data_IF_545739923989
#
_entry.id   IF_545739923989
#
_cell.length_a   1.000
_cell.length_b   1.000
_cell.length_c   1.000
_cell.angle_alpha   90.00
_cell.angle_beta   90.00
_cell.angle_gamma   90.00
#
_symmetry.space_group_name_H-M   'P 1'
#
loop_
_entity.id
_entity.type
_entity.pdbx_description
1 polymer ?
#
# COMPACT_ATOMS: atom_id res chain seq x y z
N UNK A 1 -14.20 15.35 5.57
CA UNK A 1 -14.70 15.16 4.07
C UNK A 1 -15.99 14.44 4.31
N UNK A 2 -17.23 14.81 3.42
CA UNK A 2 -18.14 14.49 2.94
C UNK A 2 -18.14 13.15 1.51
N UNK A 3 -18.18 12.00 1.69
CA UNK A 3 -18.57 11.52 0.55
C UNK A 3 -19.41 11.20 -0.33
N UNK A 4 -19.95 11.13 -1.45
CA UNK A 4 -21.07 10.79 -2.19
C UNK A 4 -21.66 9.46 -2.06
N UNK A 5 -22.95 9.12 -2.45
CA UNK A 5 -23.54 7.34 -2.13
C UNK A 5 -22.60 6.74 -3.36
N UNK A 6 -22.23 6.70 -4.23
CA UNK A 6 -21.70 6.28 -5.42
C UNK A 6 -20.14 5.88 -5.03
N UNK A 7 -19.51 6.87 -3.81
CA UNK A 7 -17.94 6.73 -3.01
C UNK A 7 -18.01 5.45 -2.31
N UNK A 8 -19.33 6.03 -1.18
CA UNK A 8 -19.87 4.94 -0.11
C UNK A 8 -20.04 3.31 -0.32
N UNK A 9 -20.43 3.34 -1.90
CA UNK A 9 -20.67 2.36 -2.34
C UNK A 9 -19.61 1.49 -2.95
N UNK A 10 -18.60 2.16 -3.29
CA UNK A 10 -17.20 1.70 -3.68
C UNK A 10 -15.99 1.23 -2.40
N UNK A 11 -16.51 1.78 -1.29
CA UNK A 11 -15.15 1.75 -0.19
C UNK A 11 -15.92 0.51 -0.07
N UNK A 12 -17.32 0.19 0.31
CA UNK A 12 -17.73 -1.09 0.54
C UNK A 12 -17.46 -2.38 -0.27
N UNK A 13 -17.19 -1.95 -1.45
CA UNK A 13 -17.40 -2.94 -2.81
C UNK A 13 -15.41 -3.34 -2.04
N UNK A 14 -14.49 -2.22 -1.97
CA UNK A 14 -13.52 -2.60 -1.60
C UNK A 14 -13.14 -3.25 -0.25
N UNK A 15 -14.30 -2.83 0.45
CA UNK A 15 -14.02 -3.83 1.97
C UNK A 15 -14.29 -5.09 1.64
N UNK A 16 -15.69 -5.51 1.39
CA UNK A 16 -16.04 -6.65 0.92
C UNK A 16 -14.92 -7.75 0.24
N UNK A 17 -13.71 -6.81 -1.06
CA UNK A 17 -12.93 -8.04 -1.47
C UNK A 17 -11.81 -8.12 -0.83
N UNK A 18 -11.23 -7.20 0.39
CA UNK A 18 -10.23 -7.28 1.40
C UNK A 18 -10.59 -8.65 2.48
N UNK A 19 -9.31 -9.22 2.21
CA UNK A 19 -9.18 -10.52 3.20
C UNK A 19 -8.50 -10.35 4.60
N UNK A 20 -8.15 -9.30 4.66
CA UNK A 20 -7.62 -8.78 6.55
C UNK A 20 -8.98 -8.66 7.22
N UNK A 21 -9.13 -9.19 7.43
CA UNK A 21 -10.55 -8.61 8.35
C UNK A 21 -10.08 -7.97 10.04
N UNK A 22 -8.57 -7.56 10.18
CA UNK A 22 -8.46 -6.96 10.91
C UNK A 22 -8.74 -5.81 10.67
N UNK A 23 -7.54 -5.48 9.69
CA UNK A 23 -7.81 -3.85 8.58
C UNK A 23 -9.01 -3.40 8.33
N UNK A 24 -10.00 -4.56 7.76
CA UNK A 24 -11.72 -3.92 7.38
C UNK A 24 -12.02 -3.68 8.72
N UNK A 25 -11.76 -4.14 9.71
CA UNK A 25 -12.71 -3.48 10.64
C UNK A 25 -12.38 -2.35 11.24
N UNK A 26 -11.02 -2.32 11.39
CA UNK A 26 -10.53 -0.59 11.93
C UNK A 26 -10.97 0.03 10.30
N UNK A 27 -10.44 0.19 9.32
CA UNK A 27 -11.41 0.97 8.25
C UNK A 27 -12.92 0.83 8.45
N UNK A 28 -13.74 0.31 8.74
CA UNK A 28 -15.17 0.41 9.27
C UNK A 28 -15.36 1.58 10.63
N UNK A 29 -14.52 1.53 11.03
CA UNK A 29 -14.61 2.50 12.68
C UNK A 29 -14.34 3.55 12.46
N UNK A 30 -13.28 3.94 11.33
CA UNK A 30 -13.17 5.24 11.00
C UNK A 30 -14.20 6.22 10.20
N UNK A 31 -14.58 6.91 11.14
CA UNK A 31 -15.87 8.35 10.62
C UNK A 31 -15.07 9.58 9.97
N UNK A 32 -13.91 9.71 10.30
CA UNK A 32 -13.46 11.31 10.05
C UNK A 32 -11.57 10.97 9.34
N UNK A 33 -11.39 11.51 8.43
CA UNK A 33 -9.65 11.63 8.45
C UNK A 33 -9.30 12.87 8.92
N UNK A 34 -8.12 13.06 8.59
CA UNK A 34 -6.88 14.51 9.06
C UNK A 34 -6.47 14.48 7.24
N UNK A 35 -6.60 13.61 6.31
CA UNK A 35 -6.77 13.94 4.74
C UNK A 35 -7.33 14.38 4.47
N UNK A 36 -7.02 15.21 3.91
CA UNK A 36 -8.06 16.12 2.42
C UNK A 36 -7.62 15.16 1.09
N UNK A 37 -8.32 15.19 0.47
CA UNK A 37 -8.23 15.04 -1.23
C UNK A 37 -8.41 16.12 -1.70
N UNK A 38 -6.37 16.13 -2.27
CA UNK A 38 -6.50 17.80 -3.54
C UNK A 38 -6.36 16.31 -5.09
N UNK A 39 -6.97 17.42 -5.63
CA UNK A 39 -7.16 16.55 -7.11
C UNK A 39 -6.77 17.57 -7.81
N UNK A 40 -5.84 17.23 -8.90
CA UNK A 40 -5.06 18.07 -9.78
C UNK A 40 -5.94 18.17 -11.15
N UNK A 41 -5.66 18.88 -12.22
CA UNK A 41 -6.27 18.45 -13.54
C UNK A 41 -6.25 17.37 -14.19
N UNK A 42 -5.46 16.77 -14.44
CA UNK A 42 -5.24 15.09 -14.62
C UNK A 42 -6.06 14.14 -13.67
N UNK A 43 -6.65 12.99 -14.56
CA UNK A 43 -7.22 12.23 -13.09
C UNK A 43 -6.25 11.05 -12.48
N UNK A 44 -5.52 11.16 -12.90
CA UNK A 44 -4.07 10.77 -12.12
C UNK A 44 -3.47 11.62 -10.80
N UNK A 45 -3.55 12.68 -10.96
CA UNK A 45 -3.22 13.60 -10.54
C UNK A 45 -4.07 13.74 -9.21
N UNK A 46 -3.88 13.25 -8.28
CA UNK A 46 -4.41 12.76 -7.10
C UNK A 46 -3.85 12.77 -5.87
N UNK A 47 -3.61 13.92 -4.79
CA UNK A 47 -3.12 14.03 -3.82
C UNK A 47 -3.60 13.60 -2.53
N UNK A 48 -2.84 13.24 -1.36
CA UNK A 48 -3.44 13.70 0.17
C UNK A 48 -3.00 14.75 0.73
N UNK A 49 -3.37 15.25 1.11
CA UNK A 49 -2.68 16.43 2.21
C UNK A 49 -2.94 15.97 3.67
N UNK A 50 -1.96 15.75 4.27
CA UNK A 50 -2.06 15.83 6.13
C UNK A 50 -2.80 17.05 6.78
N UNK A 51 -3.82 17.69 7.10
CA UNK A 51 -4.35 18.79 7.43
C UNK A 51 -3.43 18.85 9.08
N UNK A 52 -2.76 18.59 9.91
CA UNK A 52 -2.54 18.37 11.08
C UNK A 52 -0.90 19.23 10.67
N UNK A 53 -0.64 18.96 10.13
CA UNK A 53 0.71 20.00 9.52
C UNK A 53 1.12 20.23 8.09
N UNK A 54 -0.24 20.11 7.53
CA UNK A 54 -0.25 20.63 6.07
C UNK A 54 0.79 20.07 4.77
N UNK A 55 1.43 18.54 4.98
CA UNK A 55 2.54 18.51 4.22
C UNK A 55 1.65 17.60 3.27
N UNK A 56 1.99 17.00 1.87
CA UNK A 56 1.70 16.52 1.36
C UNK A 56 2.38 14.82 0.91
N UNK A 57 1.27 14.13 0.48
CA UNK A 57 1.92 12.91 -0.06
C UNK A 57 3.10 12.88 -0.89
N UNK A 58 2.73 13.97 -1.74
CA UNK A 58 3.77 13.69 -2.94
C UNK A 58 3.93 15.46 -3.52
N UNK A 59 5.42 15.44 -3.69
CA UNK A 59 5.75 17.20 -3.90
C UNK A 59 5.49 17.19 -5.45
N UNK A 60 5.28 16.32 -6.41
CA UNK A 60 5.13 16.16 -7.51
C UNK A 60 4.29 15.21 -7.67
N UNK A 61 2.79 14.90 -8.10
CA UNK A 61 2.11 13.42 -8.36
C UNK A 61 2.68 12.70 -9.36
N UNK A 62 2.63 13.72 -10.45
CA UNK A 62 2.91 12.63 -11.71
C UNK A 62 4.29 12.64 -12.21
N UNK A 63 5.13 13.61 -11.91
CA UNK A 63 6.94 13.11 -12.13
C UNK A 63 6.58 12.34 -11.33
N UNK A 64 6.83 11.57 -10.02
CA UNK A 64 6.70 10.82 -8.53
C UNK A 64 6.21 9.73 -9.24
N UNK A 65 5.43 9.75 -10.11
CA UNK A 65 4.63 8.57 -10.44
C UNK A 65 5.34 7.54 -11.43
N UNK A 66 5.89 8.42 -12.42
CA UNK A 66 6.34 8.44 -13.73
C UNK A 66 7.74 8.29 -13.72
N UNK A 67 8.85 8.36 -12.40
CA UNK A 67 9.69 7.75 -12.32
C UNK A 67 9.66 6.74 -11.59
N UNK A 68 8.95 6.54 -11.07
CA UNK A 68 8.65 5.59 -10.09
C UNK A 68 8.16 4.13 -11.43
N UNK A 69 7.34 4.20 -11.90
CA UNK A 69 6.70 3.87 -13.00
C UNK A 69 7.92 2.83 -14.15
N UNK A 70 8.96 4.16 -14.70
CA UNK A 70 9.47 3.82 -15.76
C UNK A 70 10.67 3.03 -14.58
N UNK A 71 10.89 3.32 -13.34
CA UNK A 71 12.21 2.00 -12.63
C UNK A 71 11.49 0.86 -12.72
N UNK A 72 10.20 0.85 -11.98
CA UNK A 72 9.86 -1.01 -12.00
C UNK A 72 9.79 -1.32 -13.49
N UNK A 73 9.23 -0.73 -14.90
CA UNK A 73 9.12 -1.30 -15.78
C UNK A 73 11.02 -1.61 -16.19
N UNK A 74 11.99 -1.07 -16.06
CA UNK A 74 12.65 -1.33 -16.28
C UNK A 74 13.78 -2.10 -15.63
N UNK A 75 13.99 -2.23 -14.19
CA UNK A 75 14.39 -3.41 -13.09
C UNK A 75 13.82 -3.96 -12.58
N UNK A 76 12.39 -4.13 -12.26
CA UNK A 76 11.58 -5.17 -11.64
C UNK A 76 10.22 -6.01 -12.25
N UNK A 77 10.45 -5.84 -13.65
CA UNK A 77 9.47 -6.06 -14.72
C UNK A 77 9.07 -7.62 -14.19
N UNK A 78 10.39 -8.38 -14.13
CA UNK A 78 9.89 -9.85 -13.89
C UNK A 78 10.04 -10.08 -11.87
N UNK A 79 9.64 -9.39 -11.54
CA UNK A 79 9.67 -9.95 -9.79
C UNK A 79 8.40 -10.27 -9.80
N UNK A 80 8.63 -11.03 -9.11
CA UNK A 80 6.63 -12.13 -8.81
C UNK A 80 6.05 -11.77 -7.62
N UNK A 81 7.33 -10.93 -6.53
CA UNK A 81 6.68 -10.08 -5.23
C UNK A 81 7.48 -8.75 -5.11
N UNK A 82 6.31 -7.81 -4.79
CA UNK A 82 7.00 -6.25 -4.34
C UNK A 82 6.22 -5.91 -2.88
N UNK A 83 7.51 -4.97 -2.23
CA UNK A 83 7.12 -4.83 -1.34
C UNK A 83 7.48 -3.26 -0.98
N UNK A 84 6.54 -2.55 -0.88
CA UNK A 84 6.12 -1.20 -0.13
C UNK A 84 5.58 -0.82 1.07
N UNK A 85 6.86 -0.03 1.53
CA UNK A 85 5.54 0.90 3.21
C UNK A 85 5.36 2.14 2.25
N UNK A 86 4.42 2.26 2.58
CA UNK A 86 3.48 3.47 2.54
C UNK A 86 2.12 2.67 1.31
N UNK A 87 0.89 3.17 1.32
CA UNK A 87 -0.18 2.56 0.32
C UNK A 87 0.16 4.01 -0.51
N UNK A 88 0.25 5.14 -0.37
CA UNK A 88 0.49 6.91 -1.36
C UNK A 88 -1.13 6.75 -1.32
N UNK A 89 -1.29 7.39 -2.81
CA UNK A 89 -2.72 7.24 -3.43
C UNK A 89 -3.12 6.01 -3.96
N UNK A 90 -2.30 4.91 -4.18
CA UNK A 90 -2.38 3.81 -4.48
C UNK A 90 -2.67 3.22 -6.35
N UNK A 91 -2.02 5.07 -7.17
CA UNK A 91 -2.27 4.87 -8.72
C UNK A 91 -1.22 4.12 -8.77
N UNK A 92 -0.08 3.80 -8.53
CA UNK A 92 0.97 3.02 -8.64
C UNK A 92 0.66 1.31 -8.61
N UNK A 93 0.12 1.34 -7.71
CA UNK A 93 0.06 -0.17 -7.70
C UNK A 93 -1.28 -1.04 -8.68
N UNK A 94 -2.56 0.47 -9.30
CA UNK A 94 -3.04 -0.06 -10.29
C UNK A 94 -2.34 -0.29 -11.75
N UNK A 95 -1.66 0.74 -11.54
CA UNK A 95 -0.65 0.99 -12.75
C UNK A 95 0.43 -0.59 -13.12
N UNK A 96 1.36 -1.05 -11.86
CA UNK A 96 1.83 -2.30 -12.00
C UNK A 96 1.26 -3.49 -11.42
N UNK A 97 0.22 -3.83 -11.01
CA UNK A 97 -0.71 -4.58 -11.34
C UNK A 97 -1.34 -4.87 -12.47
N UNK A 98 -1.18 -4.05 -13.33
CA UNK A 98 -1.60 -4.49 -14.97
C UNK A 98 -0.26 -5.45 -15.49
N UNK A 99 0.93 -5.88 -15.22
CA UNK A 99 2.12 -6.56 -15.19
C UNK A 99 1.55 -7.74 -14.65
N UNK A 100 1.15 -8.75 -15.45
CA UNK A 100 0.72 -9.95 -15.03
C UNK A 100 2.00 -11.46 -14.24
N UNK A 101 3.12 -10.41 -14.67
CA UNK A 101 4.34 -11.14 -13.85
C UNK A 101 4.40 -10.82 -12.32
N UNK A 102 3.93 -9.79 -11.85
CA UNK A 102 3.80 -9.71 -10.39
C UNK A 102 2.35 -10.03 -9.77
N UNK A 103 2.78 -10.60 -9.19
CA UNK A 103 1.43 -12.13 -8.45
C UNK A 103 0.91 -11.20 -6.81
N UNK A 104 1.42 -10.40 -6.41
CA UNK A 104 1.81 -10.00 -5.57
C UNK A 104 2.41 -8.82 -4.82
N UNK A 105 1.91 -7.77 -4.38
CA UNK A 105 2.34 -5.94 -4.16
C UNK A 105 1.65 -6.43 -2.48
N UNK A 106 2.87 -5.94 -1.48
CA UNK A 106 2.29 -6.22 -0.13
C UNK A 106 3.01 -4.90 0.03
N UNK A 107 1.87 -4.04 0.49
CA UNK A 107 2.04 -2.61 1.24
C UNK A 107 1.79 -2.68 2.42
N UNK A 108 2.86 -1.84 3.53
CA UNK A 108 2.82 -1.84 4.68
C UNK A 108 2.30 -0.84 5.14
N UNK A 109 1.49 -0.33 5.77
CA UNK A 109 0.66 0.92 5.77
C UNK A 109 0.46 1.50 7.56
N UNK A 110 0.93 2.48 7.75
CA UNK A 110 0.78 2.84 9.31
C UNK A 110 -0.14 3.64 9.51
N UNK A 111 -0.33 4.37 8.40
CA UNK A 111 -1.67 5.35 8.54
C UNK A 111 -2.86 5.23 7.89
N UNK A 112 -3.45 4.24 8.41
CA UNK A 112 -4.77 3.42 7.37
C UNK A 112 -6.18 4.56 7.41
N UNK A 113 -5.94 5.42 7.41
CA UNK A 113 -6.35 7.08 7.08
C UNK A 113 -6.32 6.75 5.42
N UNK A 114 -5.21 6.96 5.24
CA UNK A 114 -5.00 7.39 3.66
C UNK A 114 -5.70 6.03 3.02
N UNK A 115 -5.64 4.34 3.30
CA UNK A 115 -6.44 3.50 2.84
C UNK A 115 -7.84 4.09 2.42
N UNK A 116 -8.21 4.33 4.01
CA UNK A 116 -10.03 4.77 4.28
C UNK A 116 -10.18 5.91 3.10
N UNK A 117 -9.50 7.08 2.72
CA UNK A 117 -9.87 8.22 1.58
C UNK A 117 -10.16 7.53 0.48
N UNK A 118 -8.83 6.92 0.21
CA UNK A 118 -8.34 5.87 -1.15
C UNK A 118 -8.94 5.05 -1.44
N UNK A 119 -10.09 4.20 -0.95
CA UNK A 119 -10.53 3.53 -1.03
C UNK A 119 -12.33 3.76 -1.63
N UNK A 120 -12.53 5.21 -0.94
CA UNK A 120 -13.72 5.90 -1.47
C UNK A 120 -13.65 6.54 -3.04
N UNK A 121 -12.07 6.06 -3.43
CA UNK A 121 -11.64 7.13 -4.54
C UNK A 121 -11.30 5.78 -5.74
N UNK A 122 -10.56 4.99 -5.32
CA UNK A 122 -10.25 4.15 -6.40
C UNK A 122 -10.87 2.90 -6.07
N UNK A 123 -11.44 2.05 -7.58
CA UNK A 123 -12.04 0.56 -7.40
C UNK A 123 -10.72 -0.57 -7.12
N UNK A 124 -10.56 -0.98 -5.75
CA UNK A 124 -9.16 -2.17 -5.79
C UNK A 124 -10.04 -3.45 -5.75
N UNK A 125 -11.11 -3.52 -5.94
CA UNK A 125 -11.76 -5.15 -5.16
C UNK A 125 -11.46 -6.31 -6.06
N UNK A 126 -10.98 -6.06 -7.54
CA UNK A 126 -10.32 -7.29 -8.19
C UNK A 126 -9.02 -7.67 -7.65
N UNK A 127 -8.28 -6.33 -7.41
CA UNK A 127 -6.47 -6.16 -7.07
C UNK A 127 -6.58 -7.56 -5.32
N UNK A 128 -7.32 -6.97 -4.43
CA UNK A 128 -7.89 -7.26 -3.09
C UNK A 128 -8.46 -8.72 -3.08
N UNK A 129 -9.81 -9.14 -3.70
CA UNK A 129 -10.22 -10.07 -4.23
C UNK A 129 -9.35 -11.49 -4.21
N UNK A 130 -8.16 -11.05 -5.25
CA UNK A 130 -7.59 -12.06 -6.03
C UNK A 130 -5.47 -11.83 -4.93
N UNK A 131 -5.93 -11.48 -4.05
CA UNK A 131 -4.46 -11.15 -3.55
C UNK A 131 -3.62 -10.85 -3.85
N UNK A 132 -3.89 -10.10 -5.21
CA UNK A 132 -2.29 -9.03 -6.03
C UNK A 132 -2.41 -8.13 -5.39
N UNK A 133 -3.05 -7.70 -4.63
CA UNK A 133 -2.68 -6.51 -3.24
C UNK A 133 -2.88 -6.93 -2.04
N UNK A 134 -1.91 -6.87 -1.41
CA UNK A 134 -2.06 -7.05 0.08
C UNK A 134 -1.63 -6.04 1.06
N UNK A 135 -2.45 -5.61 1.50
CA UNK A 135 -2.22 -4.10 2.56
C UNK A 135 -2.55 -5.08 3.96
N UNK A 136 -1.54 -4.26 4.84
CA UNK A 136 -0.89 -4.96 5.98
C UNK A 136 -0.89 -3.45 6.94
N UNK A 137 -1.30 -3.27 8.20
CA UNK A 137 -1.26 -2.56 9.38
C UNK A 137 -0.02 -2.37 9.63
N UNK A 138 1.14 -1.73 10.10
CA UNK A 138 2.41 -1.88 10.51
C UNK A 138 1.94 -2.35 12.12
N UNK A 139 1.22 -2.26 12.78
CA UNK A 139 1.20 -1.84 14.40
C UNK A 139 0.20 -2.88 14.49
N UNK A 140 -0.43 -4.00 13.68
CA UNK A 140 -1.18 -5.14 13.61
C UNK A 140 -0.12 -6.54 13.86
N UNK A 141 1.37 -6.44 13.33
CA UNK A 141 1.81 -7.64 13.33
C UNK A 141 2.99 -7.80 13.91
N UNK A 142 2.56 -9.25 14.67
CA UNK A 142 3.30 -9.65 15.56
C UNK A 142 4.48 -10.78 14.70
N UNK A 143 5.28 -11.64 15.94
CA UNK A 143 5.98 -12.45 15.34
C UNK A 143 5.61 -13.22 14.82
N UNK A 144 4.57 -13.89 15.37
CA UNK A 144 3.90 -15.23 14.59
C UNK A 144 3.75 -14.88 12.81
N UNK A 145 3.17 -13.96 12.69
CA UNK A 145 2.65 -12.80 11.20
C UNK A 145 3.95 -12.97 10.62
N UNK A 146 4.94 -12.60 11.00
CA UNK A 146 6.31 -12.25 10.12
C UNK A 146 6.71 -13.77 9.97
N UNK A 147 6.75 -14.90 10.96
CA UNK A 147 7.24 -16.25 10.51
C UNK A 147 6.21 -17.17 9.51
N UNK A 148 5.19 -17.27 9.96
CA UNK A 148 4.10 -17.87 8.81
C UNK A 148 4.02 -16.55 7.50
N UNK A 149 4.31 -15.32 7.37
CA UNK A 149 4.26 -14.86 6.00
C UNK A 149 5.29 -15.13 5.18
N UNK A 150 6.52 -15.17 5.79
CA UNK A 150 7.82 -15.37 5.24
C UNK A 150 8.19 -16.85 4.87
N UNK A 151 7.79 -17.36 5.72
CA UNK A 151 7.92 -18.94 5.20
C UNK A 151 6.96 -19.53 4.31
N UNK A 152 5.70 -19.10 3.68
CA UNK A 152 4.84 -19.55 3.23
C UNK A 152 5.06 -18.77 1.17
N UNK A 153 4.60 -19.59 0.38
CA UNK A 153 4.83 -19.48 -0.46
C UNK A 153 3.78 -18.45 -1.31
N UNK A 154 4.37 -17.94 -2.30
CA UNK A 154 5.62 -17.37 -2.48
C UNK A 154 6.39 -16.93 -2.09
N UNK A 155 6.13 -15.91 -1.15
CA UNK A 155 7.52 -14.99 -0.16
C UNK A 155 8.15 -15.91 -0.18
N UNK A 156 8.72 -16.96 0.37
CA UNK A 156 9.91 -17.71 0.55
C UNK A 156 10.65 -18.03 -0.83
N UNK A 157 9.88 -18.11 -1.47
CA UNK A 157 10.53 -18.38 -3.14
C UNK A 157 11.23 -17.66 -3.25
N UNK A 158 10.62 -16.02 -3.29
CA UNK A 158 11.22 -15.01 -4.43
C UNK A 158 12.05 -14.02 -2.77
N UNK A 159 12.43 -14.47 -1.24
CA UNK A 159 12.87 -13.77 -0.54
C UNK A 159 14.13 -13.39 -0.67
N UNK A 160 15.12 -13.99 -1.80
CA UNK A 160 16.18 -13.57 -2.15
C UNK A 160 16.49 -12.07 -2.85
N UNK A 161 15.36 -11.78 -3.63
CA UNK A 161 15.38 -10.63 -3.88
C UNK A 161 14.37 -9.53 -4.00
N UNK A 162 14.38 -9.70 -2.03
CA UNK A 162 13.53 -8.91 -1.86
C UNK A 162 14.04 -7.40 -1.47
N UNK A 163 13.78 -6.35 -0.97
CA UNK A 163 13.72 -4.94 -0.86
C UNK A 163 12.08 -4.40 -0.15
N UNK A 164 12.76 -3.42 0.22
CA UNK A 164 11.40 -2.74 0.88
C UNK A 164 11.47 -1.26 0.05
N UNK A 165 10.35 -0.87 -0.65
CA UNK A 165 10.42 0.28 -1.58
C UNK A 165 10.04 1.36 -0.75
N UNK A 166 10.31 2.47 -0.29
CA UNK A 166 9.33 3.29 0.16
C UNK A 166 8.34 4.36 -0.98
N UNK A 167 6.83 4.55 -0.45
CA UNK A 167 6.23 5.15 -1.23
C UNK A 167 6.61 6.17 -2.08
N UNK A 168 6.94 7.31 -0.95
CA UNK A 168 7.29 8.98 -1.68
C UNK A 168 8.16 8.94 0.20
N UNK A 169 8.77 10.28 -0.20
CA UNK A 169 9.33 11.38 0.89
C UNK A 169 8.56 11.26 2.31
N UNK A 170 6.81 11.99 1.84
CA UNK A 170 6.03 11.61 2.81
C UNK A 170 6.68 10.64 3.76
N UNK A 171 6.49 9.01 3.87
CA UNK A 171 6.62 8.31 4.78
C UNK A 171 8.03 8.09 5.68
N UNK A 172 8.83 9.05 5.04
CA UNK A 172 10.11 9.26 5.92
C UNK A 172 10.13 9.48 7.66
N UNK A 173 8.73 10.30 7.95
CA UNK A 173 8.58 10.25 9.25
C UNK A 173 8.27 9.18 10.02
N UNK A 174 8.42 8.10 9.43
CA UNK A 174 8.14 6.88 10.38
C UNK A 174 9.38 6.07 10.24
N UNK A 175 10.50 6.70 10.46
CA UNK A 175 11.73 5.75 10.30
C UNK A 175 11.97 4.79 11.14
N UNK A 176 11.86 5.14 12.19
CA UNK A 176 11.68 3.68 12.93
C UNK A 176 10.87 2.42 13.02
N UNK A 177 9.45 3.00 12.21
CA UNK A 177 8.99 1.57 11.83
C UNK A 177 9.27 1.14 10.92
N UNK A 178 10.05 1.82 9.89
CA UNK A 178 10.48 1.18 8.54
C UNK A 178 11.61 0.60 8.90
N UNK A 179 12.27 0.82 10.02
CA UNK A 179 13.83 0.43 10.25
C UNK A 179 13.40 -1.09 11.02
N UNK A 180 12.30 -1.12 11.87
CA UNK A 180 12.21 -2.01 12.41
C UNK A 180 10.92 -3.20 11.65
N UNK A 181 10.42 -2.65 10.60
CA UNK A 181 9.99 -3.50 9.76
C UNK A 181 10.51 -4.42 9.29
N UNK A 182 11.70 -3.62 8.27
CA UNK A 182 12.57 -3.93 7.48
C UNK A 182 13.57 -5.06 8.17
N UNK A 183 13.83 -4.41 9.25
CA UNK A 183 14.73 -5.66 9.95
C UNK A 183 14.04 -6.87 9.96
N UNK A 184 12.91 -7.18 10.44
CA UNK A 184 12.18 -8.34 11.13
C UNK A 184 11.61 -8.93 9.89
N UNK A 185 10.94 -8.72 8.49
CA UNK A 185 11.11 -9.21 7.19
C UNK A 185 12.17 -9.29 7.01
N UNK A 186 13.89 -8.81 7.25
CA UNK A 186 15.03 -9.43 6.47
C UNK A 186 15.91 -10.57 7.56
N UNK A 187 15.21 -10.80 8.80
CA UNK A 187 15.84 -11.32 9.88
C UNK A 187 14.95 -12.98 9.48
N UNK A 188 13.80 -12.89 9.32
CA UNK A 188 12.33 -13.64 9.20
C UNK A 188 13.26 -14.73 7.80
N UNK A 189 12.97 -13.49 6.56
CA UNK A 189 13.83 -13.98 5.11
C UNK A 189 15.12 -14.97 5.20
N UNK A 190 16.11 -14.20 6.17
CA UNK A 190 17.08 -14.78 6.35
C UNK A 190 17.31 -16.33 6.88
N UNK A 191 16.54 -16.49 8.23
CA UNK A 191 16.08 -17.73 9.36
C UNK A 191 15.44 -18.98 8.74
N UNK A 192 15.10 -18.74 7.30
CA UNK A 192 14.68 -20.06 6.77
C UNK A 192 15.04 -20.73 5.57
N UNK A 193 16.27 -19.74 5.17
CA UNK A 193 17.51 -20.31 4.43
C UNK A 193 18.37 -20.89 4.91
#
# INVERSE_FOLDING_TARGET
MTFTPTQKELFNKNIEALSNILLKESLKEIKSSKFELVLGKDNLDINLKDTSDNTFLYENVIDELNSMLNTYNDKYLLYPVLYFYGFGNGILFKALLQNKNHQHIIVFEKDIEIIWVMFHVLDFSNELQNSRLMILQTSSLDIEFFSNFCSSKPFFQFSRIYFLELMSHYYERFHEDILGLNKKLAENFKNII
#
